data_IF_011836393968
#
_entry.id   IF_011836393968
#
_cell.length_a   1.000
_cell.length_b   1.000
_cell.length_c   1.000
_cell.angle_alpha   90.00
_cell.angle_beta   90.00
_cell.angle_gamma   90.00
#
_symmetry.space_group_name_H-M   'P 1'
#
loop_
_entity.id
_entity.type
_entity.pdbx_description
1 polymer ?
#
# COMPACT_ATOMS: atom_id res chain seq x y z
N UNK A 1 4.90 -61.73 18.10
CA UNK A 1 5.56 -60.23 17.63
C UNK A 1 4.41 -59.03 16.87
N UNK A 2 4.78 -58.57 18.21
CA UNK A 2 3.53 -57.32 17.91
C UNK A 2 3.65 -56.85 16.54
N UNK A 3 2.55 -56.55 15.42
CA UNK A 3 2.42 -55.94 14.03
C UNK A 3 2.43 -54.82 14.33
N UNK A 4 2.94 -53.56 13.56
CA UNK A 4 2.52 -52.49 14.11
C UNK A 4 2.69 -52.02 12.24
N UNK A 5 1.91 -50.60 12.59
CA UNK A 5 1.39 -49.73 11.52
C UNK A 5 2.98 -49.26 10.48
N UNK A 6 3.19 -49.96 9.39
CA UNK A 6 4.29 -49.27 8.52
C UNK A 6 3.79 -48.60 7.90
N UNK A 7 4.14 -47.15 8.07
CA UNK A 7 4.57 -46.08 6.78
C UNK A 7 5.46 -45.17 6.83
N UNK A 8 5.63 -45.50 5.64
CA UNK A 8 7.07 -44.87 5.25
C UNK A 8 7.10 -42.88 5.14
N UNK A 9 5.85 -42.40 6.00
CA UNK A 9 5.76 -41.08 5.22
C UNK A 9 5.44 -40.46 6.73
N UNK A 10 5.96 -39.30 7.12
CA UNK A 10 5.49 -38.44 8.45
C UNK A 10 3.82 -38.09 8.64
N UNK A 11 3.14 -38.38 9.12
CA UNK A 11 1.70 -38.18 9.80
C UNK A 11 1.41 -37.77 11.31
N UNK A 12 0.48 -37.16 11.59
CA UNK A 12 0.13 -35.93 12.34
C UNK A 12 0.07 -36.91 13.66
N UNK A 13 0.66 -37.13 15.13
CA UNK A 13 0.53 -37.78 16.20
C UNK A 13 -1.11 -38.65 16.29
N UNK A 14 -2.41 -37.91 16.27
CA UNK A 14 -3.31 -38.09 16.11
C UNK A 14 -3.82 -39.11 14.69
N UNK A 15 -3.63 -39.15 14.09
CA UNK A 15 -3.95 -39.47 12.65
C UNK A 15 -2.94 -40.98 12.66
N UNK A 16 -1.91 -40.74 13.17
CA UNK A 16 -1.20 -42.23 13.60
C UNK A 16 -1.76 -43.13 14.84
N UNK A 17 -2.51 -42.60 15.45
CA UNK A 17 -3.12 -43.28 16.28
C UNK A 17 -4.68 -44.02 16.35
N UNK A 18 -4.80 -43.64 15.57
CA UNK A 18 -6.34 -43.82 14.47
C UNK A 18 -5.66 -44.90 13.82
N UNK A 19 -4.73 -44.78 12.89
CA UNK A 19 -4.32 -45.91 12.29
C UNK A 19 -4.11 -47.06 13.05
N UNK A 20 -3.56 -46.85 14.45
CA UNK A 20 -2.59 -47.89 14.93
C UNK A 20 -4.00 -49.07 15.61
N UNK A 21 -5.11 -47.68 16.34
CA UNK A 21 -5.91 -48.07 16.99
C UNK A 21 -7.11 -49.26 15.51
N UNK A 22 -6.81 -48.33 14.09
CA UNK A 22 -7.74 -49.63 13.07
C UNK A 22 -6.91 -50.47 12.85
N UNK A 23 -5.60 -50.67 13.16
CA UNK A 23 -4.84 -51.92 12.96
C UNK A 23 -4.96 -53.20 13.83
N UNK A 24 -5.01 -52.49 15.06
CA UNK A 24 -5.32 -53.38 16.30
C UNK A 24 -6.49 -54.30 16.07
N UNK A 25 -7.91 -53.29 16.13
CA UNK A 25 -9.39 -53.50 15.53
C UNK A 25 -9.16 -55.12 14.30
N UNK A 26 -8.84 -55.02 13.95
CA UNK A 26 -8.37 -55.65 12.24
C UNK A 26 -7.94 -57.06 12.77
N UNK A 27 -6.47 -56.99 13.46
CA UNK A 27 -5.60 -57.73 14.00
C UNK A 27 -6.53 -58.87 14.94
N UNK A 28 -7.32 -57.69 15.88
CA UNK A 28 -8.21 -58.82 16.73
C UNK A 28 -9.39 -59.49 16.21
N UNK A 29 -9.86 -58.83 14.72
CA UNK A 29 -10.52 -59.95 13.92
C UNK A 29 -10.12 -60.59 13.14
N UNK A 30 -9.07 -61.22 13.09
CA UNK A 30 -8.21 -61.83 12.58
C UNK A 30 -7.99 -62.06 11.17
N UNK A 31 -7.61 -60.74 11.07
CA UNK A 31 -6.93 -60.66 9.61
C UNK A 31 -5.48 -60.33 9.82
N UNK A 32 -4.54 -60.91 8.64
CA UNK A 32 -3.15 -61.11 8.62
C UNK A 32 -2.51 -59.60 7.86
N UNK A 33 -1.70 -59.72 9.05
CA UNK A 33 -0.64 -58.35 8.94
C UNK A 33 0.13 -57.39 7.48
N UNK A 34 -0.23 -59.07 6.27
CA UNK A 34 0.18 -59.06 5.49
C UNK A 34 -1.22 -58.13 4.77
N UNK A 35 -1.91 -58.47 4.75
CA UNK A 35 -3.61 -58.02 4.42
C UNK A 35 -3.86 -56.63 4.86
N UNK A 36 -3.33 -56.36 6.33
CA UNK A 36 -3.88 -55.08 6.75
C UNK A 36 -2.84 -53.84 6.45
N UNK A 37 -2.05 -54.47 6.11
CA UNK A 37 -1.20 -52.91 5.61
C UNK A 37 -0.94 -52.59 4.07
N UNK A 38 -1.28 -53.82 3.39
CA UNK A 38 -1.76 -53.74 2.51
C UNK A 38 -2.79 -53.01 1.67
N UNK A 39 -3.78 -52.17 2.51
CA UNK A 39 -5.31 -51.93 2.85
C UNK A 39 -4.70 -50.76 3.61
N UNK A 40 -3.96 -50.11 4.44
CA UNK A 40 -3.53 -49.28 4.61
C UNK A 40 -2.57 -48.10 3.28
N UNK A 41 -1.71 -49.20 3.07
CA UNK A 41 -0.71 -48.71 1.65
C UNK A 41 -1.88 -48.02 0.83
N UNK A 42 -2.58 -48.98 0.72
CA UNK A 42 -4.20 -48.60 -0.49
C UNK A 42 -4.24 -46.91 -0.47
N UNK A 43 -4.73 -46.81 0.93
CA UNK A 43 -5.22 -45.64 1.29
C UNK A 43 -4.45 -44.45 1.55
N UNK A 44 -3.05 -44.50 1.67
CA UNK A 44 -1.76 -44.16 1.91
C UNK A 44 -1.99 -42.60 1.44
N UNK A 45 -2.83 -42.47 -0.39
CA UNK A 45 -2.89 -41.21 -1.17
C UNK A 45 -3.59 -40.42 -0.43
N UNK A 46 -5.01 -40.77 0.19
CA UNK A 46 -5.90 -40.40 0.75
C UNK A 46 -5.57 -39.75 2.30
N UNK A 47 -4.50 -40.65 2.87
CA UNK A 47 -4.34 -40.50 4.70
C UNK A 47 -3.36 -38.97 3.92
N UNK A 48 -2.46 -38.65 3.22
CA UNK A 48 -1.28 -37.75 2.77
C UNK A 48 -2.09 -36.11 2.38
N UNK A 49 -3.29 -36.26 1.75
CA UNK A 49 -4.63 -35.70 1.71
C UNK A 49 -4.85 -35.03 2.68
N UNK A 50 -5.54 -36.16 3.22
CA UNK A 50 -6.37 -35.74 4.67
C UNK A 50 -5.58 -35.06 6.14
N UNK A 51 -4.14 -35.28 5.91
CA UNK A 51 -3.41 -34.82 7.06
C UNK A 51 -2.84 -33.29 6.47
N UNK A 52 -2.71 -33.21 5.41
CA UNK A 52 -2.76 -31.44 4.36
C UNK A 52 -3.70 -31.13 5.17
N UNK A 53 -4.80 -31.27 5.03
CA UNK A 53 -6.17 -30.47 5.38
C UNK A 53 -6.64 -30.63 6.49
N UNK A 54 -6.16 -31.48 7.61
CA UNK A 54 -6.34 -31.65 8.84
C UNK A 54 -5.03 -30.11 9.25
N UNK A 55 -5.02 -29.11 9.32
CA UNK A 55 -4.44 -28.24 10.15
C UNK A 55 -4.08 -28.08 11.12
N UNK A 56 -5.34 -28.01 11.86
CA UNK A 56 -4.97 -27.99 13.31
C UNK A 56 -4.75 -30.04 14.25
N UNK A 57 -4.24 -30.65 12.88
CA UNK A 57 -4.03 -31.66 13.30
C UNK A 57 -4.67 -32.78 14.86
N UNK A 58 -6.22 -31.87 14.78
CA UNK A 58 -7.75 -32.63 15.56
C UNK A 58 -7.76 -33.96 15.46
N UNK A 59 -7.52 -34.64 13.90
CA UNK A 59 -7.49 -35.78 13.40
C UNK A 59 -9.17 -35.86 12.93
N UNK A 60 -9.37 -34.50 12.65
CA UNK A 60 -10.86 -34.76 11.77
C UNK A 60 -10.65 -33.57 10.75
N UNK A 61 -11.64 -33.24 9.71
CA UNK A 61 -11.78 -32.27 8.88
C UNK A 61 -12.85 -31.29 8.80
N UNK A 62 -13.21 -30.30 9.36
CA UNK A 62 -14.15 -29.25 9.42
C UNK A 62 -14.87 -28.37 7.91
N UNK A 63 -15.55 -28.12 8.23
CA UNK A 63 -16.28 -27.37 7.41
C UNK A 63 -15.59 -26.24 6.60
N UNK A 64 -14.71 -25.80 7.25
CA UNK A 64 -13.60 -24.61 7.14
C UNK A 64 -12.62 -25.29 6.75
N UNK A 65 -11.84 -26.46 6.44
CA UNK A 65 -10.93 -27.09 6.37
C UNK A 65 -11.03 -27.75 4.86
N UNK A 66 -12.40 -28.46 5.15
CA UNK A 66 -12.90 -28.74 3.41
C UNK A 66 -13.17 -27.50 2.40
N UNK A 67 -13.75 -26.37 2.71
CA UNK A 67 -13.88 -25.47 2.32
C UNK A 67 -12.42 -24.69 1.92
N UNK A 68 -11.39 -24.81 2.66
CA UNK A 68 -9.99 -24.47 2.36
C UNK A 68 -9.53 -25.27 0.94
N UNK A 69 -9.60 -26.51 1.41
CA UNK A 69 -9.17 -27.88 0.08
C UNK A 69 -10.22 -27.00 -1.37
N UNK A 70 -11.34 -26.98 -1.03
CA UNK A 70 -11.98 -26.51 -2.25
C UNK A 70 -11.47 -24.96 -3.10
N UNK A 71 -11.28 -24.75 -2.05
CA UNK A 71 -10.72 -23.05 -2.51
C UNK A 71 -9.20 -23.48 -3.21
N UNK A 72 -8.55 -24.31 -2.63
CA UNK A 72 -6.83 -24.57 -3.39
C UNK A 72 -6.89 -25.43 -4.78
N UNK A 73 -8.19 -26.02 -5.36
CA UNK A 73 -7.83 -27.01 -6.18
C UNK A 73 -8.44 -26.45 -7.42
N UNK A 74 -8.11 -26.52 -8.82
CA UNK A 74 -8.35 -26.04 -9.88
C UNK A 74 -9.88 -25.68 -9.80
N UNK A 75 -9.93 -24.62 -10.68
CA UNK A 75 -11.63 -23.55 -10.79
C UNK A 75 -12.00 -24.24 -11.50
N UNK A 76 -11.31 -24.79 -12.89
CA UNK A 76 -11.92 -25.33 -14.40
C UNK A 76 -12.54 -26.91 -13.80
N UNK A 77 -14.29 -26.95 -14.57
CA UNK A 77 -14.27 -28.47 -14.34
C UNK A 77 -13.45 -29.35 -14.51
N UNK A 78 -13.18 -30.36 -12.93
CA UNK A 78 -12.19 -30.84 -13.01
C UNK A 78 -11.87 -32.04 -14.47
N UNK A 79 -10.59 -32.22 -14.48
CA UNK A 79 -10.38 -33.22 -15.76
C UNK A 79 -11.11 -34.81 -15.77
N UNK A 80 -11.76 -35.24 -16.53
CA UNK A 80 -12.53 -36.88 -16.17
C UNK A 80 -11.24 -37.76 -15.90
N UNK A 81 -11.45 -38.48 -14.75
CA UNK A 81 -10.66 -39.40 -14.39
C UNK A 81 -9.59 -40.43 -15.61
N UNK A 82 -8.53 -41.41 -15.45
CA UNK A 82 -8.26 -42.58 -16.44
C UNK A 82 -9.57 -43.71 -16.75
N UNK A 83 -10.10 -43.54 -17.61
CA UNK A 83 -11.44 -44.21 -18.31
C UNK A 83 -12.28 -43.54 -18.19
N UNK A 84 -12.48 -42.54 -18.28
CA UNK A 84 -13.69 -41.54 -18.08
C UNK A 84 -14.67 -41.25 -16.94
N UNK A 85 -15.54 -40.32 -17.26
CA UNK A 85 -16.62 -40.12 -15.78
C UNK A 85 -17.04 -41.60 -16.01
N UNK A 86 -17.62 -41.92 -14.68
CA UNK A 86 -18.60 -42.97 -14.41
C UNK A 86 -20.06 -43.04 -15.33
N UNK A 87 -20.15 -43.55 -16.13
CA UNK A 87 -21.71 -43.07 -17.17
C UNK A 87 -21.22 -42.51 -18.08
N UNK A 88 -19.99 -42.12 -17.99
CA UNK A 88 -19.42 -41.28 -19.85
C UNK A 88 -19.83 -39.71 -19.41
N UNK A 89 -20.23 -39.23 -18.85
CA UNK A 89 -20.64 -37.88 -18.62
C UNK A 89 -20.20 -36.91 -16.99
N UNK A 90 -19.61 -35.80 -17.23
CA UNK A 90 -19.70 -35.35 -15.98
C UNK A 90 -20.00 -35.76 -14.62
N UNK A 91 -19.66 -35.91 -13.51
CA UNK A 91 -20.56 -35.25 -12.67
C UNK A 91 -21.39 -34.51 -12.27
N UNK A 92 -23.05 -34.18 -11.77
CA UNK A 92 -23.47 -33.12 -11.37
C UNK A 92 -23.06 -32.14 -10.69
N UNK A 93 -23.13 -30.90 -10.50
CA UNK A 93 -22.69 -30.02 -9.62
C UNK A 93 -23.12 -30.61 -8.16
N UNK A 94 -22.11 -30.48 -7.25
CA UNK A 94 -22.32 -30.77 -5.92
C UNK A 94 -22.23 -29.55 -5.31
N UNK A 95 -22.88 -29.10 -4.22
CA UNK A 95 -22.86 -28.00 -2.95
C UNK A 95 -21.39 -27.87 -2.11
N UNK A 96 -20.38 -27.45 -1.62
CA UNK A 96 -19.61 -27.95 -0.68
C UNK A 96 -20.74 -28.52 0.53
N UNK A 97 -21.55 -27.72 0.71
CA UNK A 97 -22.37 -28.54 2.37
C UNK A 97 -22.60 -30.16 1.80
N UNK A 98 -23.39 -29.99 1.04
CA UNK A 98 -23.48 -31.46 0.14
C UNK A 98 -22.65 -32.20 0.21
N UNK A 99 -21.11 -32.23 -0.54
CA UNK A 99 -19.99 -32.90 -0.01
C UNK A 99 -19.33 -33.26 1.80
N UNK A 100 -19.67 -32.40 2.25
CA UNK A 100 -19.46 -32.15 3.65
C UNK A 100 -20.63 -33.22 4.05
N UNK A 101 -21.74 -32.96 4.15
CA UNK A 101 -22.85 -34.05 4.60
C UNK A 101 -22.91 -35.73 3.94
N UNK A 102 -22.21 -35.37 2.80
CA UNK A 102 -21.40 -36.65 2.52
C UNK A 102 -20.20 -37.84 3.02
N UNK A 103 -19.87 -36.75 3.45
CA UNK A 103 -18.41 -37.32 3.86
C UNK A 103 -18.89 -37.33 5.10
N UNK A 104 -19.55 -36.60 5.96
CA UNK A 104 -19.78 -36.64 7.58
C UNK A 104 -20.70 -37.60 7.57
N UNK A 105 -20.45 -39.13 8.05
CA UNK A 105 -21.52 -40.11 7.80
C UNK A 105 -22.29 -40.11 8.98
N UNK A 106 -21.73 -40.03 9.72
CA UNK A 106 -22.29 -40.44 11.33
C UNK A 106 -22.84 -38.92 12.03
N UNK A 107 -22.87 -37.70 10.90
CA UNK A 107 -23.46 -36.47 11.64
C UNK A 107 -22.72 -35.88 12.53
N UNK A 108 -21.24 -36.41 12.84
CA UNK A 108 -21.23 -35.18 14.47
C UNK A 108 -20.75 -34.02 14.10
N UNK A 109 -20.63 -33.46 12.50
CA UNK A 109 -20.13 -31.96 12.30
C UNK A 109 -18.99 -32.14 12.14
N UNK A 110 -18.09 -33.03 11.69
CA UNK A 110 -16.55 -33.14 11.50
C UNK A 110 -16.00 -34.15 10.62
N UNK A 111 -15.56 -34.39 9.27
CA UNK A 111 -15.40 -35.52 9.17
C UNK A 111 -13.91 -36.17 9.35
N UNK A 112 -14.20 -37.46 9.72
CA UNK A 112 -13.20 -38.29 10.36
C UNK A 112 -12.31 -38.70 9.37
N UNK A 113 -10.92 -39.35 10.01
CA UNK A 113 -10.25 -39.79 9.28
C UNK A 113 -10.50 -41.02 8.07
N UNK A 114 -11.58 -42.12 9.04
CA UNK A 114 -12.41 -43.03 8.57
C UNK A 114 -12.96 -42.57 7.47
N UNK A 115 -14.13 -42.09 7.79
CA UNK A 115 -15.22 -41.05 6.88
C UNK A 115 -14.41 -40.54 5.78
N UNK A 116 -13.63 -40.04 5.21
CA UNK A 116 -12.41 -39.49 4.72
C UNK A 116 -12.28 -41.21 3.63
N UNK A 117 -11.43 -41.76 4.27
CA UNK A 117 -10.80 -42.81 3.53
C UNK A 117 -11.97 -43.37 2.71
N UNK A 118 -12.86 -44.09 3.67
CA UNK A 118 -14.00 -44.42 3.01
C UNK A 118 -14.86 -43.93 2.00
N UNK A 119 -15.45 -42.72 2.13
CA UNK A 119 -16.51 -42.09 1.43
C UNK A 119 -15.67 -40.98 0.11
N UNK A 120 -14.53 -40.50 0.27
CA UNK A 120 -13.99 -39.75 -0.63
C UNK A 120 -13.72 -40.73 -1.94
N UNK A 121 -13.49 -41.70 -2.32
CA UNK A 121 -13.16 -42.52 -3.28
C UNK A 121 -15.20 -43.48 -3.74
N UNK A 122 -15.83 -43.19 -3.12
CA UNK A 122 -17.15 -43.60 -3.97
C UNK A 122 -17.36 -42.48 -5.09
N UNK A 123 -18.11 -43.33 -5.86
CA UNK A 123 -19.02 -42.28 -7.38
C UNK A 123 -19.65 -41.42 -6.91
N UNK A 124 -20.48 -41.08 -5.45
CA UNK A 124 -21.03 -39.72 -5.48
C UNK A 124 -19.88 -38.64 -4.94
N UNK A 125 -18.47 -39.16 -5.02
CA UNK A 125 -17.29 -38.04 -5.09
C UNK A 125 -16.13 -38.01 -6.16
N UNK A 126 -16.79 -38.54 -6.75
CA UNK A 126 -15.77 -39.08 -8.27
C UNK A 126 -15.58 -37.61 -8.72
N UNK A 127 -16.48 -36.68 -8.92
CA UNK A 127 -15.95 -34.89 -8.81
C UNK A 127 -14.83 -34.41 -8.38
N UNK A 128 -14.85 -34.47 -6.72
CA UNK A 128 -14.14 -34.15 -5.61
C UNK A 128 -12.83 -34.82 -6.03
N UNK A 129 -12.64 -36.72 -6.28
CA UNK A 129 -11.52 -37.03 -6.41
C UNK A 129 -10.93 -36.64 -7.32
N UNK A 130 -11.68 -36.18 -8.60
CA UNK A 130 -10.88 -36.23 -9.67
C UNK A 130 -9.93 -34.64 -9.87
N UNK A 131 -10.30 -33.80 -8.90
CA UNK A 131 -10.00 -32.54 -8.61
C UNK A 131 -9.03 -32.75 -7.52
N UNK A 132 -9.23 -33.50 -6.37
CA UNK A 132 -7.64 -33.66 -6.05
C UNK A 132 -6.81 -34.44 -6.61
N UNK A 133 -6.96 -35.35 -7.60
CA UNK A 133 -5.59 -36.21 -7.89
C UNK A 133 -5.18 -34.86 -9.12
N UNK A 134 -6.08 -34.30 -9.94
CA UNK A 134 -5.43 -33.64 -10.60
C UNK A 134 -4.89 -32.01 -9.90
N UNK A 135 -4.87 -32.13 -9.04
CA UNK A 135 -4.00 -31.09 -8.04
C UNK A 135 -2.83 -31.78 -7.43
N UNK A 136 -2.34 -32.77 -7.79
CA UNK A 136 -1.60 -33.61 -6.95
C UNK A 136 0.07 -33.21 -7.52
N UNK A 137 1.11 -33.22 -6.40
CA UNK A 137 2.38 -33.43 -6.53
C UNK A 137 2.50 -34.53 -7.28
N UNK A 138 3.71 -35.33 -7.82
CA UNK A 138 3.57 -36.53 -8.38
C UNK A 138 4.46 -36.82 -7.31
N UNK A 139 5.98 -35.97 -6.74
CA UNK A 139 6.72 -36.22 -5.84
C UNK A 139 6.40 -36.88 -4.57
N UNK A 140 5.59 -35.90 -3.93
CA UNK A 140 5.14 -35.72 -2.61
C UNK A 140 3.45 -36.39 -2.56
N UNK A 141 2.74 -36.46 -3.32
CA UNK A 141 1.24 -37.00 -2.93
C UNK A 141 0.61 -36.00 -2.14
N UNK A 142 1.34 -34.34 -2.32
CA UNK A 142 0.51 -33.56 -1.89
C UNK A 142 -0.40 -32.54 -2.64
N UNK A 143 -1.38 -31.55 -2.27
CA UNK A 143 -1.87 -30.88 -3.20
C UNK A 143 -1.18 -29.17 -3.31
N UNK A 144 -0.82 -29.26 -4.43
CA UNK A 144 0.14 -28.06 -5.20
C UNK A 144 -0.35 -26.65 -4.64
N UNK A 145 0.42 -26.14 -3.81
CA UNK A 145 -0.03 -24.24 -3.82
C UNK A 145 -1.10 -24.48 -2.47
N UNK A 146 -1.53 -25.94 -1.76
CA UNK A 146 -2.45 -25.59 -0.71
C UNK A 146 -1.23 -25.31 0.22
N UNK A 147 -1.31 -24.07 1.71
CA UNK A 147 -0.80 -23.34 2.26
C UNK A 147 -1.97 -23.71 3.72
N UNK A 148 -1.21 -23.95 4.86
CA UNK A 148 -1.83 -23.81 6.30
C UNK A 148 -1.90 -22.25 6.32
N UNK A 149 -2.74 -21.83 7.34
CA UNK A 149 -2.88 -20.06 7.86
C UNK A 149 -1.46 -19.81 8.41
N UNK A 150 -1.43 -20.87 8.90
CA UNK A 150 0.37 -20.38 9.60
C UNK A 150 1.82 -20.45 8.88
N UNK A 151 1.77 -21.10 7.54
CA UNK A 151 2.03 -21.45 6.40
C UNK A 151 2.33 -20.03 5.82
N UNK A 152 1.13 -19.67 5.04
CA UNK A 152 0.91 -18.27 4.93
C UNK A 152 1.63 -17.03 5.42
N UNK A 153 1.32 -17.36 6.76
CA UNK A 153 1.88 -16.37 7.88
C UNK A 153 2.97 -16.12 7.77
N UNK A 154 3.65 -17.18 7.86
CA UNK A 154 5.16 -17.52 7.83
C UNK A 154 5.87 -16.87 6.97
N UNK A 155 5.07 -17.11 5.54
CA UNK A 155 5.96 -16.53 4.19
C UNK A 155 5.67 -15.29 3.92
N UNK A 156 4.89 -14.59 4.46
CA UNK A 156 3.97 -13.07 4.31
C UNK A 156 5.24 -12.57 5.57
N UNK A 157 5.55 -12.87 6.62
CA UNK A 157 6.50 -12.71 7.66
C UNK A 157 7.89 -12.22 6.84
N UNK A 158 7.95 -13.90 6.35
CA UNK A 158 9.45 -13.61 5.36
C UNK A 158 9.78 -12.19 4.19
N UNK A 159 8.61 -12.08 3.68
CA UNK A 159 8.29 -11.24 2.60
C UNK A 159 8.55 -9.75 2.97
N UNK A 160 7.69 -9.67 4.34
CA UNK A 160 8.20 -8.44 4.77
C UNK A 160 9.33 -7.81 4.86
N UNK A 161 9.98 -8.47 5.50
CA UNK A 161 11.50 -8.28 5.40
C UNK A 161 12.03 -6.79 4.24
N UNK A 162 12.37 -7.79 3.58
CA UNK A 162 12.98 -6.72 2.23
C UNK A 162 12.47 -5.58 1.68
N UNK A 163 10.78 -5.77 1.67
CA UNK A 163 9.77 -4.60 1.64
C UNK A 163 10.11 -3.39 2.75
N UNK A 164 10.54 -3.70 3.88
CA UNK A 164 10.74 -2.73 4.86
C UNK A 164 11.91 -2.69 4.54
N UNK A 165 13.19 -3.04 4.27
CA UNK A 165 14.30 -2.63 3.83
C UNK A 165 14.20 -1.86 2.80
N UNK A 166 13.94 -1.93 1.48
CA UNK A 166 13.23 -1.52 0.36
C UNK A 166 13.10 0.41 0.81
N UNK A 167 11.39 -0.04 1.63
CA UNK A 167 11.13 1.70 2.01
C UNK A 167 12.17 2.41 2.80
N UNK A 168 12.77 1.53 3.60
CA UNK A 168 13.99 2.50 4.42
C UNK A 168 15.05 3.31 3.18
N UNK A 169 15.32 2.67 2.23
CA UNK A 169 16.22 2.80 1.28
C UNK A 169 15.56 3.96 0.47
N UNK A 170 14.14 3.52 0.42
CA UNK A 170 13.56 4.77 -0.20
C UNK A 170 13.44 5.95 0.64
N UNK A 171 13.06 5.83 1.96
CA UNK A 171 13.10 6.79 2.72
C UNK A 171 14.42 7.80 2.88
N UNK A 172 15.51 7.04 2.76
CA UNK A 172 17.37 7.79 2.63
C UNK A 172 17.19 8.32 1.05
N UNK A 173 17.18 7.52 -0.08
CA UNK A 173 16.75 8.31 -1.01
C UNK A 173 16.29 9.81 -1.16
N UNK A 174 15.03 9.48 -0.74
CA UNK A 174 14.07 10.81 -0.33
C UNK A 174 14.77 12.42 -0.07
N UNK A 175 15.07 11.66 1.51
CA UNK A 175 16.00 12.12 2.43
C UNK A 175 17.63 13.19 1.25
N UNK A 176 18.18 11.89 0.67
CA UNK A 176 19.11 12.96 -0.37
C UNK A 176 18.79 13.52 -0.99
N UNK A 177 17.48 13.52 -2.28
CA UNK A 177 17.41 14.26 -3.21
C UNK A 177 16.73 15.77 -2.17
N UNK A 178 15.93 15.71 -1.34
CA UNK A 178 15.33 16.87 -0.33
C UNK A 178 16.42 17.75 -0.34
N UNK A 179 17.70 17.43 0.47
CA UNK A 179 18.97 17.76 0.74
C UNK A 179 19.91 18.34 -0.80
N UNK A 180 19.91 17.57 -1.90
CA UNK A 180 20.31 17.96 -2.80
C UNK A 180 19.60 18.96 -4.10
N UNK A 181 18.13 18.99 -3.98
CA UNK A 181 17.38 19.52 -4.60
C UNK A 181 17.06 20.93 -3.38
N UNK A 182 17.79 21.86 -3.32
CA UNK A 182 17.65 22.69 -2.44
C UNK A 182 16.15 23.04 -2.16
N UNK A 183 15.88 22.84 -0.86
CA UNK A 183 14.70 22.93 -0.54
C UNK A 183 14.26 24.59 -0.18
N UNK A 184 15.45 25.11 -0.12
CA UNK A 184 15.15 26.87 -0.34
C UNK A 184 14.96 27.34 -1.44
N UNK A 185 15.81 26.55 -2.57
CA UNK A 185 15.08 27.71 -3.98
C UNK A 185 13.50 26.68 -4.42
N UNK A 186 13.23 25.39 -4.25
CA UNK A 186 11.95 25.12 -4.49
C UNK A 186 10.59 26.10 -3.58
N UNK A 187 11.29 26.81 -2.54
CA UNK A 187 10.72 26.89 -1.05
C UNK A 187 10.30 28.53 -1.70
N UNK A 188 11.47 29.32 -2.36
CA UNK A 188 11.55 30.36 -2.94
C UNK A 188 11.13 30.43 -3.87
N UNK A 189 10.80 29.79 -4.95
CA UNK A 189 10.30 29.35 -5.97
C UNK A 189 8.88 29.51 -6.05
N UNK A 190 8.23 28.89 -5.37
CA UNK A 190 6.64 28.93 -5.07
C UNK A 190 6.38 30.03 -4.14
N UNK A 191 7.30 30.80 -3.21
CA UNK A 191 6.93 31.94 -2.98
C UNK A 191 7.35 33.00 -3.78
N UNK A 192 8.05 33.20 -4.96
CA UNK A 192 8.04 34.09 -6.07
C UNK A 192 6.71 34.13 -6.96
N UNK A 193 6.03 32.90 -7.00
CA UNK A 193 4.99 32.24 -8.17
C UNK A 193 3.88 32.60 -7.25
N UNK A 194 3.52 33.80 -7.21
CA UNK A 194 2.34 34.41 -6.61
C UNK A 194 1.78 33.98 -6.88
N UNK A 195 0.89 33.92 -8.26
CA UNK A 195 -0.43 33.38 -8.67
C UNK A 195 -0.64 31.82 -9.13
N UNK A 196 0.56 31.20 -8.43
CA UNK A 196 0.62 29.96 -8.88
C UNK A 196 0.34 29.21 -10.04
N UNK A 197 0.95 30.25 -10.69
CA UNK A 197 1.37 29.66 -12.78
C UNK A 197 1.73 28.28 -13.05
N UNK A 198 2.88 28.11 -11.73
CA UNK A 198 4.25 27.42 -12.00
C UNK A 198 5.39 27.50 -12.68
N UNK A 199 5.20 29.23 -12.77
CA UNK A 199 5.93 29.46 -13.50
C UNK A 199 6.63 31.05 -13.11
N UNK A 200 7.88 31.68 -13.50
CA UNK A 200 7.57 32.88 -12.81
C UNK A 200 8.15 34.01 -13.84
N UNK A 201 6.87 35.36 -13.42
CA UNK A 201 6.87 36.11 -14.65
C UNK A 201 7.78 37.04 -14.26
N UNK A 202 8.04 38.24 -15.18
CA UNK A 202 8.63 39.38 -15.43
C UNK A 202 8.66 40.19 -13.48
N UNK A 203 7.65 40.37 -13.94
CA UNK A 203 6.49 41.34 -12.87
C UNK A 203 7.09 40.20 -11.58
N UNK A 204 7.04 39.06 -11.34
CA UNK A 204 6.54 38.75 -9.84
C UNK A 204 8.88 38.34 -9.75
N UNK A 205 9.48 38.20 -10.76
CA UNK A 205 10.89 38.31 -10.37
C UNK A 205 11.25 39.98 -10.05
N UNK A 206 10.38 40.80 -10.33
CA UNK A 206 11.07 41.69 -10.45
C UNK A 206 10.37 42.73 -8.86
N UNK A 207 9.27 41.99 -8.22
CA UNK A 207 9.05 42.26 -7.56
C UNK A 207 10.04 41.67 -5.99
N UNK A 208 10.48 40.43 -5.93
CA UNK A 208 10.95 39.56 -5.21
C UNK A 208 12.59 40.23 -5.16
N UNK A 209 13.35 40.79 -6.58
CA UNK A 209 14.47 41.43 -6.70
C UNK A 209 14.67 43.02 -5.38
N UNK A 210 13.72 43.46 -5.88
CA UNK A 210 12.94 44.85 -4.79
C UNK A 210 13.05 44.73 -3.60
N UNK A 211 12.71 43.27 -2.83
CA UNK A 211 13.06 42.81 -1.41
C UNK A 211 14.14 42.32 -1.03
N UNK A 212 14.97 41.96 -1.99
CA UNK A 212 15.89 41.09 -1.89
C UNK A 212 17.56 42.14 -1.07
N UNK A 213 17.85 41.83 0.04
CA UNK A 213 18.77 42.82 0.12
C UNK A 213 19.79 42.78 -1.04
N UNK A 214 21.00 44.26 -1.30
CA UNK A 214 22.41 44.23 -1.88
C UNK A 214 22.72 43.24 -1.58
N UNK A 215 23.04 42.45 -2.62
CA UNK A 215 24.78 41.17 -2.08
C UNK A 215 25.76 42.36 -1.48
N UNK A 216 25.91 41.89 -0.08
CA UNK A 216 27.23 43.02 0.54
C UNK A 216 28.62 42.11 0.39
N UNK A 217 28.17 41.00 -0.37
CA UNK A 217 29.56 39.82 -0.84
C UNK A 217 30.15 39.90 -2.09
N UNK A 218 29.30 40.14 -3.24
CA UNK A 218 29.51 40.27 -4.14
C UNK A 218 29.77 41.59 -4.98
N UNK A 219 31.30 42.11 -4.59
CA UNK A 219 31.44 43.59 -5.63
C UNK A 219 31.11 43.36 -7.08
N UNK A 220 29.92 43.24 -7.74
CA UNK A 220 29.65 43.01 -9.00
C UNK A 220 28.57 43.93 -9.37
N UNK A 221 28.82 43.95 -11.44
CA UNK A 221 27.85 45.55 -11.73
C UNK A 221 26.14 45.04 -11.37
N UNK A 222 25.41 45.87 -11.35
CA UNK A 222 24.26 45.70 -10.91
C UNK A 222 24.08 44.95 -12.59
N UNK A 223 23.19 43.38 -12.14
CA UNK A 223 22.54 42.82 -13.20
C UNK A 223 21.22 43.25 -13.79
N UNK A 224 20.94 43.75 -14.36
CA UNK A 224 19.58 44.01 -14.91
C UNK A 224 18.44 42.81 -14.80
N UNK A 225 17.46 43.34 -14.60
CA UNK A 225 16.40 42.00 -14.83
C UNK A 225 16.05 41.59 -16.06
N UNK A 226 16.35 41.96 -17.14
CA UNK A 226 16.38 41.58 -18.16
C UNK A 226 17.54 40.70 -18.59
N UNK A 227 18.88 40.76 -18.01
CA UNK A 227 19.52 39.89 -18.08
C UNK A 227 19.92 38.34 -16.86
N UNK A 228 19.19 38.82 -16.26
CA UNK A 228 18.08 37.50 -15.41
C UNK A 228 17.32 36.76 -15.79
N UNK A 229 16.49 37.27 -16.68
CA UNK A 229 15.22 36.57 -17.27
C UNK A 229 16.45 35.85 -18.28
N UNK A 230 17.07 36.52 -19.03
CA UNK A 230 17.75 35.96 -20.43
C UNK A 230 18.63 34.58 -19.78
N UNK A 231 18.99 34.55 -18.53
CA UNK A 231 19.74 33.65 -18.12
C UNK A 231 18.83 31.99 -17.75
N UNK A 232 17.87 32.90 -16.98
CA UNK A 232 17.18 31.52 -16.26
C UNK A 232 15.70 31.15 -17.52
N UNK A 233 15.65 32.49 -18.20
CA UNK A 233 14.62 31.34 -19.64
C UNK A 233 15.41 30.89 -20.45
N UNK A 234 15.66 29.71 -20.91
CA UNK A 234 16.18 29.16 -21.22
C UNK A 234 15.78 28.79 -22.55
N UNK A 235 14.68 27.89 -22.39
CA UNK A 235 13.45 28.20 -23.78
C UNK A 235 12.67 29.19 -24.58
N UNK A 236 13.35 30.70 -23.33
CA UNK A 236 12.68 31.89 -24.13
C UNK A 236 11.00 32.11 -24.38
N UNK A 237 10.29 31.40 -23.08
CA UNK A 237 8.81 31.40 -23.68
C UNK A 237 8.37 32.81 -23.07
N UNK A 238 9.40 33.62 -21.87
CA UNK A 238 9.09 35.01 -21.39
C UNK A 238 8.64 34.51 -20.13
N UNK A 239 8.30 33.00 -19.57
CA UNK A 239 8.57 32.68 -17.96
C UNK A 239 10.33 32.26 -17.60
N UNK A 240 10.15 31.78 -16.42
CA UNK A 240 10.72 30.98 -15.71
C UNK A 240 10.05 30.12 -14.92
N UNK A 241 10.38 28.65 -15.76
CA UNK A 241 9.91 27.13 -14.58
C UNK A 241 10.55 26.75 -13.80
N UNK A 242 9.96 26.16 -12.70
CA UNK A 242 10.85 25.35 -11.61
C UNK A 242 12.22 24.61 -12.11
N UNK A 243 12.16 23.72 -13.25
CA UNK A 243 12.99 23.28 -13.35
C UNK A 243 14.08 23.96 -13.98
N UNK A 244 14.06 25.14 -14.77
CA UNK A 244 15.34 26.33 -15.10
C UNK A 244 15.49 27.25 -14.48
N UNK A 245 14.40 27.23 -12.87
CA UNK A 245 15.01 28.01 -11.90
C UNK A 245 16.28 27.36 -10.52
N UNK A 246 15.75 26.05 -10.99
CA UNK A 246 17.06 25.16 -9.94
C UNK A 246 18.22 24.88 -10.77
N UNK A 247 18.15 24.76 -11.54
CA UNK A 247 19.65 24.72 -12.66
C UNK A 247 20.18 25.65 -13.13
N UNK A 248 19.52 26.83 -13.30
CA UNK A 248 20.09 28.12 -13.98
C UNK A 248 20.22 29.10 -12.16
N UNK A 249 20.03 28.59 -11.33
CA UNK A 249 20.28 30.06 -10.47
C UNK A 249 21.82 29.47 -9.82
N UNK A 250 21.95 28.25 -10.02
CA UNK A 250 23.44 28.26 -9.97
C UNK A 250 24.28 29.32 -10.29
N UNK A 251 24.37 29.26 -11.63
CA UNK A 251 24.51 30.43 -13.04
C UNK A 251 24.84 31.70 -12.47
N UNK A 252 23.70 32.13 -11.89
CA UNK A 252 23.50 33.28 -11.38
C UNK A 252 24.10 33.41 -9.79
N UNK A 253 25.26 33.69 -9.42
CA UNK A 253 25.94 33.65 -8.22
C UNK A 253 25.33 34.95 -7.25
N UNK A 254 25.37 36.10 -7.97
CA UNK A 254 24.58 36.93 -7.41
C UNK A 254 23.02 37.12 -6.90
N UNK A 255 22.33 36.83 -7.67
CA UNK A 255 20.94 36.13 -7.19
C UNK A 255 20.79 35.18 -5.97
N UNK A 256 21.38 33.69 -6.29
CA UNK A 256 21.72 32.63 -5.42
C UNK A 256 22.04 33.63 -3.89
N UNK A 257 23.15 34.47 -3.84
CA UNK A 257 23.77 34.91 -3.27
C UNK A 257 22.74 35.91 -1.85
N UNK A 258 22.38 36.63 -2.58
CA UNK A 258 20.65 37.84 -2.26
C UNK A 258 19.95 37.03 -1.61
N UNK A 259 18.97 35.87 -2.34
CA UNK A 259 18.55 34.86 -2.03
C UNK A 259 18.75 34.02 -0.44
N UNK A 260 20.30 33.64 -0.71
CA UNK A 260 20.45 32.65 0.53
C UNK A 260 20.42 33.84 2.08
N UNK A 261 21.21 35.24 1.66
CA UNK A 261 20.82 35.85 2.81
C UNK A 261 19.54 36.44 3.37
N UNK A 262 18.70 36.49 2.35
CA UNK A 262 17.19 36.76 2.79
C UNK A 262 16.63 35.57 3.31
N UNK A 263 16.90 34.23 3.16
CA UNK A 263 16.00 33.46 3.49
C UNK A 263 16.54 32.83 5.49
N UNK A 264 15.34 32.70 5.57
CA UNK A 264 15.05 32.36 7.09
C UNK A 264 14.84 30.95 7.40
N UNK A 265 15.44 30.38 8.95
CA UNK A 265 15.75 28.87 9.16
C UNK A 265 14.58 28.12 8.08
N UNK A 266 13.26 28.34 7.61
CA UNK A 266 11.95 28.29 7.08
C UNK A 266 12.11 28.04 5.88
N UNK A 267 13.48 28.60 5.43
CA UNK A 267 13.37 28.14 3.86
C UNK A 267 12.74 29.68 3.17
N UNK A 268 12.10 30.33 4.19
CA UNK A 268 11.31 31.28 3.14
C UNK A 268 12.17 32.72 3.27
N UNK A 269 12.19 33.25 2.21
CA UNK A 269 11.94 35.30 2.31
C UNK A 269 11.80 35.90 3.37
N UNK A 270 12.52 36.30 4.02
CA UNK A 270 12.04 37.15 5.09
C UNK A 270 11.04 38.17 5.00
N UNK A 271 9.70 38.65 5.23
CA UNK A 271 9.15 39.69 4.90
C UNK A 271 8.29 39.53 3.51
N UNK A 272 8.41 38.61 2.79
CA UNK A 272 7.93 38.47 1.31
C UNK A 272 6.56 37.95 1.59
N UNK A 273 5.34 38.57 1.52
CA UNK A 273 4.24 38.13 1.73
C UNK A 273 3.80 37.46 0.21
N UNK A 274 2.88 36.44 0.55
CA UNK A 274 1.91 35.77 -0.63
C UNK A 274 1.04 36.92 -0.61
N UNK A 275 0.02 36.72 -2.02
CA UNK A 275 -0.99 37.66 -2.11
C UNK A 275 -2.39 36.55 -0.96
N UNK A 276 -2.23 35.59 -0.33
CA UNK A 276 -2.75 35.04 0.40
C UNK A 276 -2.98 35.99 1.75
N UNK A 277 -1.61 35.93 2.11
CA UNK A 277 -1.03 37.02 3.04
C UNK A 277 -1.64 38.49 2.88
N UNK A 278 -1.12 38.72 2.01
CA UNK A 278 -1.50 40.68 1.67
C UNK A 278 -3.19 40.73 1.77
N UNK A 279 -4.22 39.54 1.40
CA UNK A 279 -5.37 39.44 1.42
C UNK A 279 -5.96 40.18 2.59
N UNK A 280 -5.39 38.80 3.76
CA UNK A 280 -5.64 38.57 5.10
C UNK A 280 -4.99 39.60 5.68
N UNK A 281 -3.90 40.35 5.37
CA UNK A 281 -3.46 41.66 6.28
C UNK A 281 -4.55 42.83 5.78
N UNK A 282 -4.89 42.95 4.58
CA UNK A 282 -5.81 43.93 4.46
C UNK A 282 -7.58 43.57 4.69
N UNK A 283 -8.20 42.34 5.18
CA UNK A 283 -8.71 41.95 5.74
C UNK A 283 -8.85 42.51 7.38
N UNK A 284 -7.72 42.06 7.37
CA UNK A 284 -7.58 42.56 9.39
C UNK A 284 -7.60 44.08 9.44
N UNK A 285 -6.90 44.56 8.71
CA UNK A 285 -7.12 46.71 8.61
C UNK A 285 -8.26 46.69 8.57
N UNK A 286 -9.10 46.55 7.49
CA UNK A 286 -10.23 46.61 7.44
C UNK A 286 -11.25 46.79 8.23
N UNK A 287 -11.20 45.42 9.03
CA UNK A 287 -12.36 45.17 10.59
C UNK A 287 -11.69 46.27 11.03
N UNK A 288 -10.57 46.16 11.81
CA UNK A 288 -9.72 47.17 12.36
C UNK A 288 -10.46 49.20 12.05
N UNK A 289 -10.59 49.57 11.32
CA UNK A 289 -10.64 50.29 10.87
C UNK A 289 -12.14 50.80 10.61
N UNK A 290 -12.99 49.68 10.17
CA UNK A 290 -14.38 49.72 10.38
C UNK A 290 -14.51 49.86 12.28
N UNK A 291 -14.05 49.21 12.87
CA UNK A 291 -13.71 49.04 14.27
C UNK A 291 -13.83 50.83 14.70
N UNK A 292 -12.82 51.63 14.54
CA UNK A 292 -12.38 52.64 14.91
C UNK A 292 -13.46 53.38 14.33
N UNK A 293 -14.39 53.32 13.18
CA UNK A 293 -15.28 54.04 12.80
C UNK A 293 -16.33 54.12 13.68
N UNK A 294 -16.86 52.88 14.22
CA UNK A 294 -17.84 52.28 14.98
C UNK A 294 -17.88 53.03 16.32
N UNK A 295 -16.93 52.99 16.46
CA UNK A 295 -16.10 53.73 17.91
C UNK A 295 -15.99 55.09 17.78
N UNK A 296 -16.37 55.68 16.49
CA UNK A 296 -16.74 57.56 17.06
C UNK A 296 -15.55 57.85 15.96
N UNK A 297 -14.55 57.41 15.37
CA UNK A 297 -13.25 58.11 14.97
C UNK A 297 -13.46 58.03 13.06
N UNK A 298 -14.97 59.02 13.22
CA UNK A 298 -15.14 58.86 11.20
C UNK A 298 -14.66 60.05 10.36
N UNK A 299 -13.24 60.90 10.75
CA UNK A 299 -12.66 61.53 9.96
C UNK A 299 -12.81 61.08 8.34
N UNK A 300 -12.78 61.87 7.35
CA UNK A 300 -13.04 61.69 5.88
C UNK A 300 -11.60 60.98 5.61
N UNK A 301 -10.56 61.27 6.16
CA UNK A 301 -9.24 60.79 5.64
C UNK A 301 -9.40 58.91 5.93
N UNK A 302 -9.70 58.62 7.09
CA UNK A 302 -10.27 56.91 7.96
C UNK A 302 -11.31 56.75 7.31
N UNK A 303 -12.12 57.32 6.92
CA UNK A 303 -13.31 56.55 5.92
C UNK A 303 -12.81 56.08 4.10
N UNK A 304 -12.08 57.19 3.67
CA UNK A 304 -10.79 57.49 2.50
C UNK A 304 -9.77 55.97 2.23
N UNK A 305 -9.20 55.95 3.60
CA UNK A 305 -8.32 54.87 3.64
C UNK A 305 -9.26 53.65 4.13
N UNK A 306 -10.00 53.44 4.59
CA UNK A 306 -10.94 51.98 4.39
C UNK A 306 -11.78 52.12 2.87
N UNK A 307 -11.91 52.53 2.57
CA UNK A 307 -12.57 52.69 1.02
C UNK A 307 -11.66 52.04 0.11
N UNK A 308 -10.31 52.93 0.18
CA UNK A 308 -9.20 52.13 -0.50
C UNK A 308 -8.92 51.05 0.08
N UNK A 309 -8.46 50.37 1.37
CA UNK A 309 -8.61 49.18 1.84
C UNK A 309 -9.49 48.06 1.42
N UNK A 310 -10.91 48.05 1.04
CA UNK A 310 -11.81 47.43 0.90
C UNK A 310 -12.15 46.91 -0.63
N UNK A 311 -11.55 48.12 -1.71
CA UNK A 311 -11.19 48.01 -3.07
C UNK A 311 -10.37 46.79 -2.88
N UNK A 312 -8.95 47.16 -1.85
CA UNK A 312 -8.37 46.11 -2.09
C UNK A 312 -8.16 45.12 -1.78
N UNK A 313 -9.43 44.36 -0.49
CA UNK A 313 -10.00 43.12 -0.81
C UNK A 313 -10.82 42.68 -1.29
N UNK A 314 -11.10 43.30 -2.58
CA UNK A 314 -12.30 43.29 -3.46
C UNK A 314 -11.29 42.63 -4.50
N UNK A 315 -10.52 43.35 -4.82
CA UNK A 315 -9.58 42.96 -6.32
C UNK A 315 -9.17 41.76 -6.30
N UNK A 316 -8.17 41.48 -4.96
CA UNK A 316 -8.05 40.00 -4.47
C UNK A 316 -8.81 38.55 -4.17
N UNK A 317 -10.00 39.03 -4.01
CA UNK A 317 -10.92 37.92 -4.07
C UNK A 317 -11.65 37.61 -5.28
N UNK A 318 -11.43 39.09 -6.32
CA UNK A 318 -12.17 38.78 -7.72
C UNK A 318 -11.34 38.02 -8.37
N UNK A 319 -9.75 37.54 -8.01
CA UNK A 319 -8.62 36.97 -8.54
C UNK A 319 -8.43 35.68 -7.75
N UNK A 320 -9.70 35.16 -6.78
CA UNK A 320 -10.16 33.72 -6.67
C UNK A 320 -9.00 33.82 -5.39
N UNK A 321 -7.77 34.32 -4.94
CA UNK A 321 -7.44 34.60 -4.08
C UNK A 321 -7.98 34.06 -2.44
N UNK A 322 -7.71 33.01 -1.67
CA UNK A 322 -8.22 32.81 -0.54
C UNK A 322 -7.15 33.33 0.54
N UNK A 323 -7.65 33.79 1.82
CA UNK A 323 -6.71 34.76 2.53
C UNK A 323 -6.44 32.88 3.54
N UNK A 324 -4.90 33.54 3.47
CA UNK A 324 -3.82 32.43 4.70
C UNK A 324 -3.52 33.60 5.99
N UNK A 325 -3.80 32.92 7.35
CA UNK A 325 -3.16 33.30 8.17
C UNK A 325 -1.86 34.00 8.30
N UNK A 326 -1.17 35.15 8.44
CA UNK A 326 0.10 35.23 8.13
C UNK A 326 0.49 35.40 10.06
N UNK A 327 1.09 34.02 10.03
CA UNK A 327 2.17 33.65 11.94
C UNK A 327 3.35 34.96 11.70
N UNK A 328 3.39 35.85 12.28
CA UNK A 328 4.31 36.83 12.30
C UNK A 328 5.57 35.75 13.22
N UNK A 329 6.27 35.08 12.86
CA UNK A 329 7.54 34.38 13.06
C UNK A 329 7.52 35.85 13.90
N UNK A 330 8.26 34.96 15.35
CA UNK A 330 8.98 35.84 16.75
C UNK A 330 10.28 36.51 16.13
N UNK A 331 10.03 37.72 16.23
CA UNK A 331 10.90 38.84 15.83
C UNK A 331 11.20 38.86 17.12
N UNK A 332 12.73 37.83 17.63
CA UNK A 332 13.34 38.19 18.44
C UNK A 332 14.80 39.18 17.96
#
# INVERSE_FOLDING_TARGET
>A
MGGSVSLAIPIAANNQKILAEKYKVKSEAGQDDESINKELASALPSIVIFNQIDCDHSGSVTLKELKRLIKSLPRKKPTPPPGGWPGGSPPPYMSIDDMFTSLDTNADGKISLDEWIENVSKDDMVGLKAAIDGALDPKTGKIVGYQSLEQRLADLIEKRAPLAAELAAIDKQIESIKNSVGSTGVIVFHQIDIDKSGTIEKKELLRVLKQLPKPKSVGGPKISIEDIMKSLDVDGDGTINEEEWLQKLEDIPTLKASIEEAVGPDGKIKGYRSLENQLWKLQQDVIGLEERIGNGEDGPALVEELTKKKEGVLKLEMKGIKPEPYERGTEA
#
